data_IF_648159734058
#
_entry.id   IF_648159734058
#
_cell.length_a   1.000
_cell.length_b   1.000
_cell.length_c   1.000
_cell.angle_alpha   90.00
_cell.angle_beta   90.00
_cell.angle_gamma   90.00
#
_symmetry.space_group_name_H-M   'P 1'
#
loop_
_entity.id
_entity.type
_entity.pdbx_description
1 polymer ?
#
# COMPACT_ATOMS: atom_id res chain seq x y z
N UNK A 1 3.38 -0.93 15.73
CA UNK A 1 2.49 -1.19 15.31
C UNK A 1 2.40 -2.89 16.36
N UNK A 2 1.34 -2.99 16.42
CA UNK A 2 0.98 -4.62 17.31
C UNK A 2 2.17 -5.26 15.35
N UNK A 3 2.21 -6.94 15.85
CA UNK A 3 2.53 -7.33 15.05
C UNK A 3 1.22 -8.72 14.70
N UNK A 4 0.26 -8.42 14.93
CA UNK A 4 -0.97 -9.43 14.61
C UNK A 4 -1.86 -8.58 14.12
N UNK A 5 -2.01 -7.10 14.36
CA UNK A 5 -3.15 -6.12 13.67
C UNK A 5 -3.41 -6.46 12.14
N UNK A 6 -4.02 -6.89 11.28
CA UNK A 6 -4.38 -7.21 10.34
C UNK A 6 -4.61 -6.11 9.01
N UNK A 7 -3.66 -6.02 7.84
CA UNK A 7 -4.25 -4.62 7.08
C UNK A 7 -4.56 -5.42 6.21
N UNK A 8 -5.97 -5.07 5.33
CA UNK A 8 -6.07 -5.35 4.31
C UNK A 8 -5.24 -4.67 3.14
N UNK A 9 -4.63 -5.43 2.05
CA UNK A 9 -3.56 -5.62 0.63
C UNK A 9 -4.71 -5.97 -0.07
N UNK A 10 -4.06 -5.37 -1.46
CA UNK A 10 -4.41 -5.47 -2.59
C UNK A 10 -4.21 -5.43 -3.53
N UNK A 11 -3.64 -6.38 -4.40
CA UNK A 11 -3.00 -6.40 -5.51
C UNK A 11 -3.22 -5.80 -6.67
N UNK A 12 -2.46 -5.44 -7.19
CA UNK A 12 -2.96 -4.41 -8.47
C UNK A 12 -3.44 -4.39 -9.32
N UNK A 13 -2.97 -6.32 -10.00
CA UNK A 13 -3.26 -6.83 -10.98
C UNK A 13 -4.75 -7.12 -11.10
N UNK A 14 -5.10 -6.86 -9.79
CA UNK A 14 -6.91 -7.69 -9.63
C UNK A 14 -7.85 -5.78 -10.14
N UNK A 15 -7.11 -4.45 -9.64
CA UNK A 15 -7.93 -3.71 -9.27
C UNK A 15 -8.51 -3.52 -10.75
N UNK A 16 -8.00 -3.43 -11.60
CA UNK A 16 -8.68 -3.02 -12.86
C UNK A 16 -9.72 -3.77 -13.63
N UNK A 17 -9.77 -5.19 -12.87
CA UNK A 17 -10.69 -5.97 -12.88
C UNK A 17 -12.42 -5.38 -12.58
N UNK A 18 -11.97 -4.94 -11.04
CA UNK A 18 -12.96 -4.54 -10.72
C UNK A 18 -13.57 -2.92 -10.92
N UNK A 19 -12.60 -2.31 -11.70
CA UNK A 19 -13.42 -0.88 -12.14
C UNK A 19 -13.94 -1.22 -13.28
N UNK A 20 -13.39 -2.03 -14.33
CA UNK A 20 -14.15 -2.43 -15.69
C UNK A 20 -15.61 -3.33 -15.33
N UNK A 21 -15.52 -4.14 -14.24
CA UNK A 21 -17.05 -4.34 -13.92
C UNK A 21 -17.86 -3.42 -13.46
N UNK A 22 -17.46 -2.24 -12.64
CA UNK A 22 -18.22 -0.93 -12.00
C UNK A 22 -18.60 -0.54 -13.39
N UNK A 23 -18.38 -0.16 -14.78
CA UNK A 23 -18.24 0.48 -15.54
C UNK A 23 -19.50 -0.03 -16.24
N UNK A 24 -19.23 -1.43 -16.72
CA UNK A 24 -19.56 -2.53 -17.80
C UNK A 24 -21.05 -2.89 -17.11
N UNK A 25 -21.49 -2.39 -15.79
CA UNK A 25 -22.95 -3.09 -14.69
C UNK A 25 -23.48 -2.05 -13.87
N UNK A 26 -23.43 -0.71 -14.49
CA UNK A 26 -24.10 0.45 -13.98
C UNK A 26 -25.34 0.19 -12.67
N UNK A 27 -26.35 -0.46 -13.53
CA UNK A 27 -27.60 -0.59 -13.30
C UNK A 27 -27.21 -2.12 -11.51
N UNK A 28 -25.96 -2.36 -11.46
CA UNK A 28 -25.32 -3.32 -10.42
C UNK A 28 -24.74 -2.52 -9.31
N UNK A 29 -23.89 -1.60 -10.31
CA UNK A 29 -22.92 -0.59 -9.19
C UNK A 29 -22.69 0.78 -9.02
N UNK A 30 -23.90 1.31 -9.57
CA UNK A 30 -24.59 2.81 -9.21
C UNK A 30 -24.74 2.99 -7.56
N UNK A 31 -24.17 3.51 -7.11
CA UNK A 31 -24.07 4.01 -5.84
C UNK A 31 -23.05 2.96 -4.54
N UNK A 32 -22.64 1.58 -5.17
CA UNK A 32 -21.98 0.88 -4.50
C UNK A 32 -20.71 1.44 -4.03
N UNK A 33 -20.56 1.11 -3.04
CA UNK A 33 -18.98 1.58 -2.50
C UNK A 33 -18.31 0.16 -2.30
N UNK A 34 -17.32 -0.25 -3.14
CA UNK A 34 -16.89 -1.32 -3.96
C UNK A 34 -15.45 -1.59 -3.03
N UNK A 35 -15.30 -1.98 -1.85
CA UNK A 35 -14.32 -1.96 -1.46
C UNK A 35 -13.56 -3.34 -1.49
N UNK A 36 -12.08 -3.62 -2.14
CA UNK A 36 -11.39 -4.41 -2.67
C UNK A 36 -10.36 -5.20 -1.80
N UNK A 37 -10.26 -6.58 -2.07
CA UNK A 37 -9.20 -6.78 -1.02
C UNK A 37 -8.82 -8.03 -1.54
N UNK A 38 -7.28 -8.32 -1.89
CA UNK A 38 -6.55 -9.74 -1.77
C UNK A 38 -6.61 -10.54 -0.64
N UNK A 39 -5.75 -9.95 0.42
CA UNK A 39 -5.63 -10.76 2.01
C UNK A 39 -5.53 -9.83 2.82
N UNK A 40 -6.13 -10.17 4.04
CA UNK A 40 -6.40 -9.02 5.30
C UNK A 40 -4.96 -9.99 6.30
N UNK A 41 -3.27 -9.55 6.20
CA UNK A 41 -2.51 -9.45 6.54
C UNK A 41 -1.46 -9.30 7.51
N UNK A 42 -0.92 -9.31 8.85
CA UNK A 42 -0.49 -8.84 9.90
C UNK A 42 1.02 -8.89 9.53
N UNK A 43 1.84 -8.17 9.99
CA UNK A 43 3.29 -7.89 9.70
C UNK A 43 3.91 -8.82 10.27
N UNK A 44 3.64 -10.09 11.20
CA UNK A 44 4.07 -11.32 11.13
C UNK A 44 4.11 -12.23 10.10
N UNK A 45 2.65 -12.19 9.71
CA UNK A 45 2.31 -13.22 8.66
C UNK A 45 3.16 -13.13 7.42
N UNK A 46 3.45 -11.48 7.35
CA UNK A 46 4.42 -10.84 5.65
C UNK A 46 5.61 -11.12 6.18
N UNK A 47 6.42 -11.14 7.36
CA UNK A 47 7.54 -11.79 7.52
C UNK A 47 7.68 -13.20 7.20
N UNK A 48 6.74 -14.39 7.85
CA UNK A 48 6.68 -15.64 7.09
C UNK A 48 6.59 -15.85 6.26
N UNK A 49 5.67 -15.18 5.13
CA UNK A 49 5.03 -15.63 4.05
C UNK A 49 6.21 -15.01 2.89
N UNK A 50 7.20 -14.10 3.22
CA UNK A 50 8.22 -13.68 2.83
C UNK A 50 9.53 -14.60 2.97
N UNK A 51 9.60 -15.19 4.13
CA UNK A 51 10.22 -16.20 4.23
C UNK A 51 10.27 -17.26 3.91
N UNK A 52 8.99 -17.87 3.49
CA UNK A 52 8.13 -19.32 2.67
C UNK A 52 9.18 -18.61 1.34
N UNK A 53 8.54 -17.83 0.93
CA UNK A 53 8.84 -17.57 -0.29
C UNK A 53 10.59 -17.47 -0.67
N UNK A 54 10.77 -16.77 -0.36
CA UNK A 54 11.82 -16.29 -1.07
C UNK A 54 13.54 -16.98 -0.18
N UNK A 55 13.16 -18.12 0.70
CA UNK A 55 14.19 -18.78 1.79
C UNK A 55 14.74 -17.30 2.30
N UNK A 56 14.74 -16.25 2.63
CA UNK A 56 15.39 -15.01 3.61
C UNK A 56 14.58 -14.86 4.63
N UNK A 57 15.80 -15.09 5.85
CA UNK A 57 14.99 -14.83 7.24
C UNK A 57 14.63 -13.46 7.30
N UNK A 58 13.27 -12.94 7.74
CA UNK A 58 12.83 -11.87 8.22
C UNK A 58 12.50 -11.91 9.23
N UNK A 59 11.81 -10.68 9.87
CA UNK A 59 11.48 -10.30 11.33
C UNK A 59 10.49 -9.25 11.01
N UNK A 60 9.43 -8.93 11.96
CA UNK A 60 9.15 -7.64 12.14
C UNK A 60 9.39 -7.30 13.34
N UNK A 61 9.89 -5.80 13.52
CA UNK A 61 10.55 -4.79 14.09
C UNK A 61 9.35 -3.73 14.89
N UNK A 62 9.04 -3.49 15.76
CA UNK A 62 8.12 -2.36 16.05
C UNK A 62 9.49 -0.94 16.23
N UNK A 63 9.16 -0.57 15.76
CA UNK A 63 9.56 1.15 16.14
C UNK A 63 9.12 2.07 16.61
N UNK A 64 9.17 3.13 17.81
CA UNK A 64 8.42 4.64 17.85
C UNK A 64 8.64 5.13 16.29
N UNK A 65 7.16 5.80 16.47
CA UNK A 65 6.83 6.45 15.35
C UNK A 65 8.38 8.22 15.20
N UNK A 66 7.82 8.60 16.31
CA UNK A 66 9.07 9.49 16.04
C UNK A 66 10.69 8.94 15.76
N UNK A 67 10.83 7.81 16.07
CA UNK A 67 12.40 7.31 15.09
C UNK A 67 12.17 6.95 14.13
N UNK A 68 11.42 6.40 12.95
CA UNK A 68 10.80 5.91 12.07
C UNK A 68 10.69 7.44 10.85
N UNK A 69 9.79 8.09 11.77
CA UNK A 69 9.76 9.59 10.97
C UNK A 69 10.93 10.61 11.17
N UNK A 70 12.19 10.00 11.96
CA UNK A 70 13.43 10.69 11.36
C UNK A 70 13.91 10.73 10.73
N UNK A 71 13.63 8.78 9.95
CA UNK A 71 14.80 8.38 9.31
C UNK A 71 14.01 8.19 7.84
N UNK A 72 12.60 8.22 7.71
CA UNK A 72 12.02 8.54 6.51
C UNK A 72 11.44 9.66 6.15
N UNK A 73 11.34 10.86 6.77
CA UNK A 73 10.69 12.27 6.39
C UNK A 73 11.55 12.89 5.80
N UNK A 74 11.62 13.08 4.26
CA UNK A 74 12.21 13.70 3.62
C UNK A 74 13.03 15.22 3.98
N UNK A 75 12.71 15.80 4.39
CA UNK A 75 13.47 17.22 5.28
C UNK A 75 12.37 17.32 5.91
N UNK A 76 12.86 18.10 7.60
CA UNK A 76 12.42 17.90 8.90
C UNK A 76 11.68 19.54 8.37
N UNK A 77 9.80 19.13 8.89
CA UNK A 77 8.72 19.34 8.99
C UNK A 77 8.30 19.17 7.07
N UNK A 78 8.68 18.16 6.79
CA UNK A 78 8.30 18.31 5.30
C UNK A 78 6.57 18.30 5.37
N UNK A 79 5.98 18.42 4.03
CA UNK A 79 4.53 18.31 3.82
C UNK A 79 4.72 17.95 2.78
N UNK A 80 3.32 17.05 2.88
CA UNK A 80 2.83 15.63 2.19
C UNK A 80 3.22 15.58 0.47
N UNK A 81 2.94 16.96 -0.09
CA UNK A 81 3.69 17.34 -1.17
C UNK A 81 4.78 17.97 -1.69
N UNK A 82 5.88 17.47 -0.68
CA UNK A 82 7.45 17.92 -0.67
C UNK A 82 7.89 17.97 -2.06
N UNK A 83 7.66 17.18 -3.16
CA UNK A 83 7.96 17.16 -4.44
C UNK A 83 8.13 18.54 -5.00
N UNK A 84 7.24 19.37 -4.65
CA UNK A 84 6.76 20.91 -4.79
C UNK A 84 7.35 21.73 -4.43
N UNK A 85 8.58 21.18 -3.47
CA UNK A 85 9.58 22.08 -3.02
C UNK A 85 9.16 23.17 -2.65
N UNK A 86 10.06 23.47 -1.50
CA UNK A 86 10.10 24.09 -0.17
C UNK A 86 8.88 25.57 -0.27
N UNK A 87 8.93 26.40 -1.50
CA UNK A 87 8.40 27.41 -1.44
C UNK A 87 6.87 27.13 -1.95
N UNK A 88 6.38 26.48 -2.67
CA UNK A 88 5.03 25.97 -2.84
C UNK A 88 4.13 26.84 -2.00
N UNK A 89 2.97 27.36 -2.83
CA UNK A 89 2.18 27.75 -1.77
C UNK A 89 0.88 26.68 -1.45
N UNK A 90 0.68 26.81 0.10
CA UNK A 90 -0.17 26.25 0.95
C UNK A 90 -1.16 26.78 1.79
N UNK A 91 -2.17 26.08 1.65
CA UNK A 91 -3.18 26.56 2.59
C UNK A 91 -3.41 25.65 3.61
N UNK A 92 -4.37 25.67 4.41
CA UNK A 92 -4.83 25.28 5.85
C UNK A 92 -5.23 23.56 5.72
N UNK A 93 -5.31 23.39 4.64
CA UNK A 93 -5.36 21.81 3.78
C UNK A 93 -4.43 20.73 3.23
N UNK A 94 -2.94 21.63 3.83
CA UNK A 94 -1.83 20.79 3.46
C UNK A 94 -1.34 20.21 4.56
N UNK A 95 -1.16 19.14 4.68
CA UNK A 95 -0.56 18.57 6.36
C UNK A 95 0.79 18.56 6.13
N UNK A 96 1.70 18.34 7.60
CA UNK A 96 2.76 17.93 7.07
C UNK A 96 2.55 16.40 6.90
N UNK A 97 4.16 15.46 6.79
CA UNK A 97 4.67 14.49 6.37
C UNK A 97 4.12 13.72 7.31
N UNK A 98 4.63 14.03 9.01
CA UNK A 98 4.39 13.34 9.57
C UNK A 98 2.61 13.11 10.30
N UNK A 99 2.06 14.57 10.37
CA UNK A 99 0.64 14.26 10.52
C UNK A 99 -0.38 13.57 9.65
N UNK A 100 0.05 13.53 7.92
CA UNK A 100 -0.70 12.38 7.50
C UNK A 100 0.10 10.52 7.70
N UNK A 101 1.83 10.29 7.96
CA UNK A 101 1.51 9.23 7.44
C UNK A 101 1.79 8.81 9.38
N UNK A 102 1.76 9.78 10.22
CA UNK A 102 1.28 9.40 11.96
C UNK A 102 0.23 8.97 11.91
N UNK A 103 -0.82 9.67 11.05
CA UNK A 103 -2.40 9.34 11.35
C UNK A 103 -2.52 8.01 10.26
N UNK A 104 -2.40 7.71 9.32
CA UNK A 104 -2.04 6.58 8.85
C UNK A 104 -1.80 5.42 9.45
N UNK A 105 -0.58 5.46 10.25
CA UNK A 105 0.12 4.15 11.28
C UNK A 105 -0.99 4.25 12.09
N UNK A 106 -1.57 5.29 12.61
CA UNK A 106 -2.21 5.33 13.75
C UNK A 106 -4.01 4.37 13.57
N UNK A 107 -4.49 5.02 12.36
CA UNK A 107 -5.63 4.01 11.67
C UNK A 107 -5.49 2.94 11.88
N UNK A 108 -4.60 2.50 10.72
CA UNK A 108 -3.93 1.28 10.50
C UNK A 108 -3.32 -0.07 11.44
N UNK A 109 -2.83 0.65 12.30
CA UNK A 109 -1.98 0.36 13.68
C UNK A 109 -3.06 -0.16 14.49
N UNK A 110 -4.20 0.37 14.75
CA UNK A 110 -4.87 0.48 15.46
C UNK A 110 -6.49 -0.54 15.60
N UNK A 111 -6.16 -1.18 14.41
CA UNK A 111 -7.19 -2.71 13.31
C UNK A 111 -8.24 -2.01 12.91
N UNK A 112 -8.31 -0.19 12.61
CA UNK A 112 -9.44 0.61 12.33
C UNK A 112 -10.02 -0.21 11.33
N UNK A 113 -9.73 -1.06 10.55
CA UNK A 113 -10.36 -1.64 9.25
C UNK A 113 -11.45 -2.32 9.23
N UNK A 114 -12.59 -1.66 8.38
CA UNK A 114 -13.74 -2.18 7.99
C UNK A 114 -13.49 -3.89 7.32
N UNK A 115 -14.16 -4.78 7.66
CA UNK A 115 -14.13 -5.50 6.36
C UNK A 115 -15.21 -5.63 5.22
N UNK A 116 -14.14 -6.24 4.35
CA UNK A 116 -14.24 -6.22 2.57
C UNK A 116 -15.09 -7.53 2.44
N UNK A 117 -16.43 -7.57 1.29
CA UNK A 117 -17.23 -8.29 1.34
C UNK A 117 -16.51 -8.92 0.36
N UNK A 118 -15.59 -10.71 0.48
CA UNK A 118 -15.03 -11.35 -0.44
C UNK A 118 -16.11 -11.71 -1.55
N UNK A 119 -17.20 -12.17 -0.99
CA UNK A 119 -18.29 -12.90 -1.49
C UNK A 119 -18.26 -11.89 -3.03
N UNK A 120 -19.25 -11.12 -2.47
CA UNK A 120 -18.98 -10.22 -4.35
C UNK A 120 -17.65 -10.01 -5.28
N UNK A 121 -16.56 -9.72 -4.49
CA UNK A 121 -15.38 -10.03 -5.01
C UNK A 121 -14.95 -11.22 -5.80
N UNK A 122 -15.63 -12.48 -5.15
CA UNK A 122 -14.77 -14.26 -5.66
C UNK A 122 -16.26 -13.87 -6.90
N UNK A 123 -17.26 -13.54 -7.14
CA UNK A 123 -18.14 -13.50 -7.81
C UNK A 123 -17.79 -12.75 -8.95
N UNK A 124 -17.35 -11.55 -8.91
CA UNK A 124 -17.06 -10.15 -9.99
C UNK A 124 -15.58 -10.89 -11.14
N UNK A 125 -14.74 -11.68 -9.95
CA UNK A 125 -13.78 -11.67 -10.23
C UNK A 125 -13.20 -13.25 -9.62
N UNK A 126 -13.81 -14.47 -10.36
CA UNK A 126 -13.69 -15.90 -9.55
C UNK A 126 -12.09 -16.26 -9.45
N UNK A 127 -11.35 -15.68 -10.36
CA UNK A 127 -9.57 -16.28 -10.70
C UNK A 127 -8.69 -15.63 -9.93
N UNK A 128 -9.65 -14.40 -9.02
CA UNK A 128 -8.90 -13.43 -8.31
C UNK A 128 -7.90 -14.11 -7.63
N UNK A 129 -6.44 -13.13 -7.22
CA UNK A 129 -5.39 -13.28 -6.11
C UNK A 129 -6.26 -13.50 -4.89
N UNK A 130 -5.89 -14.14 -3.98
CA UNK A 130 -6.66 -14.44 -2.94
C UNK A 130 -5.74 -14.94 -1.23
N UNK A 131 -4.40 -14.39 -1.74
CA UNK A 131 -3.48 -14.80 -0.13
C UNK A 131 -2.20 -13.54 -1.04
N UNK A 132 -1.28 -13.24 -0.19
CA UNK A 132 -0.22 -12.46 0.04
C UNK A 132 0.63 -13.79 -0.54
N UNK A 133 0.50 -14.80 -0.69
CA UNK A 133 1.70 -16.35 -0.76
C UNK A 133 1.35 -16.00 -2.47
N UNK A 134 -0.34 -16.41 -2.82
CA UNK A 134 -0.30 -16.08 -4.37
C UNK A 134 -0.33 -15.00 -5.21
N UNK A 135 -0.03 -13.80 -4.18
CA UNK A 135 0.80 -12.83 -5.17
C UNK A 135 2.43 -12.79 -5.17
N UNK A 136 3.25 -13.07 -4.20
CA UNK A 136 4.40 -13.33 -4.43
C UNK A 136 4.54 -14.42 -5.45
N UNK A 137 4.08 -15.64 -5.11
CA UNK A 137 4.77 -16.40 -6.35
C UNK A 137 4.05 -16.18 -8.13
N UNK A 138 2.86 -15.69 -8.33
CA UNK A 138 2.36 -14.83 -9.40
C UNK A 138 3.40 -14.10 -9.84
N UNK A 139 3.93 -13.08 -9.09
CA UNK A 139 4.43 -12.43 -10.06
C UNK A 139 6.27 -12.35 -9.48
N UNK A 140 6.56 -13.58 -9.20
CA UNK A 140 7.84 -14.17 -9.27
C UNK A 140 8.75 -12.99 -8.22
N UNK A 141 8.04 -13.10 -7.13
CA UNK A 141 8.47 -12.05 -5.64
C UNK A 141 10.15 -12.19 -5.41
N UNK A 142 11.15 -11.58 -5.07
CA UNK A 142 12.22 -12.16 -4.74
C UNK A 142 12.55 -11.86 -3.47
N UNK A 143 12.15 -10.73 -3.11
CA UNK A 143 12.30 -9.74 -1.58
C UNK A 143 13.99 -8.58 -2.14
N UNK A 144 14.36 -8.65 -3.70
CA UNK A 144 15.03 -7.24 -4.31
C UNK A 144 14.66 -6.09 -4.66
N UNK A 145 14.80 -5.36 -3.96
CA UNK A 145 14.48 -3.34 -4.07
C UNK A 145 14.23 -3.67 -5.60
N UNK A 146 13.55 -3.06 -5.98
CA UNK A 146 13.30 -2.41 -7.16
C UNK A 146 12.76 -0.68 -7.38
N UNK A 147 13.16 -0.07 -8.13
CA UNK A 147 12.88 0.85 -8.78
C UNK A 147 10.75 0.45 -8.95
N UNK A 148 9.79 1.35 -8.51
CA UNK A 148 8.59 0.65 -8.83
C UNK A 148 7.71 2.43 -9.13
N UNK A 149 8.09 3.02 -9.13
CA UNK A 149 7.98 4.75 -9.17
C UNK A 149 8.49 5.58 -10.73
N UNK A 150 7.72 4.95 -11.73
CA UNK A 150 8.64 5.21 -13.20
C UNK A 150 8.68 6.75 -13.56
N UNK A 151 8.08 7.75 -12.19
CA UNK A 151 8.37 8.79 -12.41
C UNK A 151 9.73 9.42 -11.50
N UNK A 152 10.45 8.39 -11.14
CA UNK A 152 11.55 8.65 -10.21
C UNK A 152 12.99 8.03 -11.34
N UNK A 153 12.55 7.07 -11.88
CA UNK A 153 13.55 6.83 -13.02
C UNK A 153 13.25 7.50 -14.07
N UNK A 154 12.56 8.16 -14.46
CA UNK A 154 12.50 9.39 -15.96
C UNK A 154 13.35 10.51 -14.84
N UNK A 155 12.95 10.42 -13.98
CA UNK A 155 13.03 11.86 -13.61
C UNK A 155 15.05 11.61 -13.43
N UNK A 156 16.07 10.46 -13.07
CA UNK A 156 17.25 10.21 -13.13
C UNK A 156 17.95 9.91 -13.92
N UNK A 157 16.63 9.64 -14.97
CA UNK A 157 17.55 9.50 -16.51
C UNK A 157 17.84 10.58 -17.11
N UNK A 158 16.59 11.65 -17.06
CA UNK A 158 17.06 12.92 -17.44
C UNK A 158 18.53 13.91 -17.02
N UNK A 159 18.55 13.38 -15.29
CA UNK A 159 19.69 14.06 -14.78
C UNK A 159 20.75 13.33 -15.16
N UNK A 160 21.04 12.53 -15.59
CA UNK A 160 22.06 11.32 -16.32
C UNK A 160 22.54 12.02 -17.58
N UNK A 161 21.94 12.83 -18.39
CA UNK A 161 21.64 12.97 -19.80
C UNK A 161 22.20 14.56 -19.48
N UNK A 162 22.12 15.39 -18.52
CA UNK A 162 22.43 16.76 -18.56
C UNK A 162 23.91 16.70 -17.74
#
# INVERSE_FOLDING_TARGET
MSSDVKLPLIALLDVGIYNLWIFDNPGKSAGMDLSVVTDNVSFAEIAETFTEITGKKAAHVTVPFEKFASMEEPYPNAFVNWVLGPDAARDNSVMTWRDNFGSWWEYWGGGITKPRDVAILDRIHPTRIRSLKDWMEKVGYSGHRRSVLKMVDDWAEKTRTN
#
